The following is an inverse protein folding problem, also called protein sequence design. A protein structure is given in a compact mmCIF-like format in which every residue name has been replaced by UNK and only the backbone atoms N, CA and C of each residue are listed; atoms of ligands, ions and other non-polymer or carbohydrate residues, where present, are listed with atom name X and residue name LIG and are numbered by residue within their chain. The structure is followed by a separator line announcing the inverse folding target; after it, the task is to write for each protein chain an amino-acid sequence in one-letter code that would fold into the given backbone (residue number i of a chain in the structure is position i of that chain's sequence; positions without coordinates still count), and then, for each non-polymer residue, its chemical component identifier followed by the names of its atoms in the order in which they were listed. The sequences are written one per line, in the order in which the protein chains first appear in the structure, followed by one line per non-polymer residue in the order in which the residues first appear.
data_IF_098167184362
#
_entry.id   IF_098167184362
#
_cell.length_a   1.000
_cell.length_b   1.000
_cell.length_c   1.000
_cell.angle_alpha   90.00
_cell.angle_beta   90.00
_cell.angle_gamma   90.00
#
_symmetry.space_group_name_H-M   'P 1'
#
loop_
_entity.id
_entity.type
_entity.pdbx_description
1 polymer ?
#
# COMPACT_ATOMS: atom_id res chain seq x y z
N UNK A 1 43.44 16.88 23.76
CA UNK A 1 41.95 16.82 24.45
C UNK A 1 41.59 15.31 24.67
N UNK A 2 41.16 15.25 25.93
CA UNK A 2 40.88 13.95 26.57
C UNK A 2 39.80 13.00 26.11
N UNK A 3 40.81 11.50 26.07
CA UNK A 3 39.43 9.89 25.92
C UNK A 3 38.14 10.33 26.74
N UNK A 4 38.22 10.99 27.95
CA UNK A 4 37.04 11.18 29.13
C UNK A 4 35.87 11.97 28.14
N UNK A 5 36.09 12.59 27.28
CA UNK A 5 34.39 13.55 27.13
C UNK A 5 34.36 12.68 25.92
N UNK A 6 34.71 11.46 25.06
CA UNK A 6 33.56 10.13 24.27
C UNK A 6 33.10 9.44 25.24
N UNK A 7 32.98 8.94 26.31
CA UNK A 7 33.06 8.33 27.28
C UNK A 7 31.63 8.37 27.71
N UNK A 8 31.61 9.96 27.68
CA UNK A 8 30.16 10.64 28.59
C UNK A 8 29.22 10.64 27.80
N UNK A 9 29.13 11.17 26.46
CA UNK A 9 28.47 10.75 25.55
C UNK A 9 28.01 9.48 25.14
N UNK A 10 28.33 8.92 25.21
CA UNK A 10 27.51 7.26 24.90
C UNK A 10 26.92 6.68 25.86
N UNK A 11 27.30 7.71 27.26
CA UNK A 11 26.91 6.52 28.10
C UNK A 11 25.54 7.39 28.53
N UNK A 12 24.65 8.51 27.60
CA UNK A 12 23.58 9.15 28.09
C UNK A 12 23.02 9.08 26.65
N UNK A 13 23.18 8.37 25.60
CA UNK A 13 22.53 7.21 24.42
C UNK A 13 22.05 6.30 24.88
N UNK A 14 22.45 5.30 25.60
CA UNK A 14 22.22 3.83 26.22
C UNK A 14 20.88 3.93 27.14
N UNK A 15 20.25 4.96 27.37
CA UNK A 15 18.93 4.95 28.84
C UNK A 15 17.54 5.12 28.24
N UNK A 16 17.21 5.52 27.05
CA UNK A 16 15.69 5.89 26.35
C UNK A 16 15.26 5.30 25.02
N UNK A 17 15.81 3.88 24.85
CA UNK A 17 15.29 2.74 23.91
C UNK A 17 14.47 1.64 24.23
N UNK A 18 13.45 2.52 25.45
CA UNK A 18 12.35 1.52 25.17
C UNK A 18 11.17 1.81 23.94
N UNK A 19 10.97 0.89 22.88
CA UNK A 19 9.93 1.06 22.42
C UNK A 19 8.69 0.42 22.49
N UNK A 20 7.37 0.97 23.08
CA UNK A 20 6.24 0.43 23.35
C UNK A 20 6.05 -0.55 22.97
N UNK A 21 5.67 -2.07 22.92
CA UNK A 21 4.90 -2.92 22.48
C UNK A 21 3.07 -2.89 21.61
N UNK A 22 3.41 -2.33 20.89
CA UNK A 22 1.92 -1.89 19.81
C UNK A 22 2.29 -1.93 18.36
N UNK A 23 2.50 -3.77 18.16
CA UNK A 23 2.18 -3.82 16.93
C UNK A 23 0.46 -3.65 16.72
N UNK A 24 0.34 -2.67 16.08
CA UNK A 24 -1.29 -2.39 15.44
C UNK A 24 -1.27 -3.33 14.66
N UNK A 25 -2.18 -4.55 14.86
CA UNK A 25 -2.68 -5.24 13.61
C UNK A 25 -2.73 -3.99 12.42
N UNK A 26 -2.12 -4.47 11.57
CA UNK A 26 -2.33 -3.56 9.96
C UNK A 26 -3.51 -4.16 9.39
N UNK A 27 -5.27 -3.28 9.18
CA UNK A 27 -6.01 -3.94 8.36
C UNK A 27 -5.51 -5.22 7.72
N UNK A 28 -6.57 -6.00 7.58
CA UNK A 28 -6.19 -7.27 6.35
C UNK A 28 -6.15 -7.29 5.04
N UNK A 29 -5.11 -6.23 4.42
CA UNK A 29 -4.64 -6.15 2.85
C UNK A 29 -5.46 -6.95 2.26
N UNK A 30 -6.77 -5.84 1.40
CA UNK A 30 -7.24 -6.75 0.00
C UNK A 30 -6.64 -7.14 -0.43
N UNK A 31 -6.36 -7.97 -1.20
CA UNK A 31 -5.84 -8.47 -2.37
C UNK A 31 -6.23 -7.77 -3.91
N UNK A 32 -5.38 -7.45 -4.51
CA UNK A 32 -5.46 -6.55 -5.21
C UNK A 32 -6.69 -6.95 -6.42
N UNK A 33 -7.18 -6.65 -6.91
CA UNK A 33 -7.97 -7.05 -8.16
C UNK A 33 -7.62 -8.13 -9.11
N UNK A 34 -7.06 -8.18 -10.22
CA UNK A 34 -6.58 -9.32 -10.50
C UNK A 34 -6.45 -10.22 -10.06
N UNK A 35 -6.43 -10.80 -8.63
CA UNK A 35 -5.71 -11.86 -7.61
C UNK A 35 -7.09 -12.67 -7.68
N UNK A 36 -8.48 -11.20 -7.32
CA UNK A 36 -9.14 -11.98 -6.90
C UNK A 36 -10.42 -12.35 -7.84
N UNK A 37 -9.85 -11.99 -8.63
CA UNK A 37 -10.83 -12.99 -10.35
C UNK A 37 -9.83 -13.96 -10.70
N UNK A 38 -8.18 -14.25 -10.56
CA UNK A 38 -8.29 -15.69 -10.78
C UNK A 38 -8.59 -16.56 -9.54
N UNK A 39 -8.81 -16.07 -8.18
CA UNK A 39 -9.04 -17.11 -7.30
C UNK A 39 -10.53 -17.70 -7.45
N UNK A 40 -11.42 -16.60 -7.97
CA UNK A 40 -13.11 -17.21 -8.21
C UNK A 40 -13.37 -18.09 -9.43
N UNK A 41 -12.49 -17.71 -10.49
CA UNK A 41 -12.27 -18.81 -12.15
C UNK A 41 -11.78 -20.17 -11.24
N UNK A 42 -10.79 -19.78 -10.46
CA UNK A 42 -10.68 -21.53 -9.43
C UNK A 42 -11.49 -22.11 -9.15
N UNK A 43 -12.34 -21.66 -8.07
CA UNK A 43 -13.43 -21.89 -7.29
C UNK A 43 -14.74 -22.08 -8.33
N UNK A 44 -14.81 -21.61 -9.23
CA UNK A 44 -15.75 -22.03 -10.54
C UNK A 44 -15.49 -23.12 -11.08
N UNK A 45 -14.47 -23.36 -11.34
CA UNK A 45 -13.38 -24.25 -12.05
C UNK A 45 -13.71 -25.79 -11.76
N UNK A 46 -13.35 -25.48 -10.14
CA UNK A 46 -13.28 -26.71 -9.20
C UNK A 46 -15.13 -27.30 -8.79
N UNK A 47 -15.72 -26.30 -9.22
CA UNK A 47 -17.26 -26.69 -8.60
C UNK A 47 -17.48 -27.52 -10.41
N UNK A 48 -17.51 -26.87 -11.22
CA UNK A 48 -17.03 -27.36 -12.57
C UNK A 48 -16.92 -28.79 -13.00
N UNK A 49 -15.52 -28.61 -12.47
CA UNK A 49 -14.94 -30.14 -12.82
C UNK A 49 -15.53 -31.21 -11.94
N UNK A 50 -16.25 -30.66 -10.20
CA UNK A 50 -16.54 -31.67 -9.92
C UNK A 50 -18.51 -32.18 -10.14
N UNK A 51 -19.18 -31.64 -10.39
CA UNK A 51 -20.39 -31.54 -11.48
C UNK A 51 -19.77 -32.51 -12.39
N UNK A 52 -19.08 -32.11 -13.36
CA UNK A 52 -18.71 -33.09 -14.56
C UNK A 52 -18.16 -34.20 -14.75
N UNK A 53 -17.54 -34.56 -13.29
CA UNK A 53 -17.49 -35.75 -12.21
C UNK A 53 -18.30 -36.72 -12.49
N UNK A 54 -19.28 -35.91 -11.33
CA UNK A 54 -20.66 -36.86 -11.19
C UNK A 54 -21.70 -37.20 -12.63
N UNK A 55 -21.89 -36.29 -13.42
CA UNK A 55 -22.06 -36.23 -15.06
C UNK A 55 -21.67 -37.41 -15.11
N UNK A 56 -20.07 -37.68 -15.27
CA UNK A 56 -19.30 -38.60 -16.00
C UNK A 56 -20.06 -39.95 -15.23
N UNK A 57 -19.93 -39.63 -14.23
CA UNK A 57 -19.86 -41.52 -13.03
C UNK A 57 -21.96 -41.64 -13.60
N UNK A 58 -22.31 -41.05 -13.79
CA UNK A 58 -24.35 -40.77 -13.82
C UNK A 58 -24.29 -41.32 -15.47
N UNK A 59 -23.64 -41.45 -16.32
CA UNK A 59 -23.00 -41.79 -17.62
C UNK A 59 -22.65 -43.25 -17.78
N UNK A 60 -21.45 -42.70 -17.33
CA UNK A 60 -20.89 -44.47 -17.15
C UNK A 60 -21.90 -45.59 -16.33
N UNK A 61 -22.64 -45.37 -15.04
CA UNK A 61 -23.43 -46.40 -15.12
C UNK A 61 -24.45 -46.31 -15.58
N UNK A 62 -25.54 -45.46 -16.46
CA UNK A 62 -26.44 -45.71 -17.34
C UNK A 62 -25.78 -46.44 -18.72
N UNK A 63 -25.01 -46.42 -19.39
CA UNK A 63 -24.42 -47.06 -20.05
C UNK A 63 -24.26 -48.28 -19.91
N UNK A 64 -24.00 -49.07 -18.94
CA UNK A 64 -24.03 -50.54 -18.70
C UNK A 64 -24.76 -50.82 -18.23
N UNK A 65 -26.21 -50.53 -18.30
CA UNK A 65 -27.74 -50.58 -17.88
C UNK A 65 -27.75 -50.95 -16.12
N UNK A 66 -26.95 -49.90 -15.48
CA UNK A 66 -26.64 -50.50 -14.06
C UNK A 66 -27.08 -49.20 -14.05
N UNK A 67 -28.63 -49.10 -12.92
CA UNK A 67 -29.01 -48.39 -12.31
C UNK A 67 -28.75 -48.41 -10.83
N UNK A 68 -28.06 -47.24 -10.48
CA UNK A 68 -27.32 -46.62 -9.29
C UNK A 68 -28.64 -46.13 -8.20
N UNK A 69 -29.87 -46.04 -8.62
CA UNK A 69 -31.08 -45.62 -7.79
C UNK A 69 -32.76 -46.67 -8.22
N UNK A 70 -33.71 -46.42 -7.42
CA UNK A 70 -34.91 -46.64 -7.99
C UNK A 70 -35.70 -45.83 -9.23
N UNK A 71 -35.25 -44.64 -9.45
CA UNK A 71 -35.72 -43.77 -9.95
C UNK A 71 -34.72 -43.71 -11.25
N UNK A 72 -33.82 -44.69 -11.39
CA UNK A 72 -33.10 -44.59 -12.87
C UNK A 72 -31.46 -43.67 -12.47
N UNK A 73 -30.66 -44.05 -13.59
CA UNK A 73 -29.12 -43.81 -13.44
C UNK A 73 -29.09 -42.28 -13.20
N UNK A 74 -29.73 -41.73 -13.78
CA UNK A 74 -29.29 -40.46 -13.79
C UNK A 74 -29.89 -39.37 -12.83
N UNK A 75 -30.85 -39.56 -11.36
CA UNK A 75 -31.07 -39.33 -10.49
C UNK A 75 -30.76 -39.89 -9.23
N UNK A 76 -30.25 -39.11 -8.37
CA UNK A 76 -28.97 -38.95 -7.57
C UNK A 76 -27.48 -38.24 -7.88
N UNK A 77 -26.74 -38.96 -8.51
CA UNK A 77 -25.46 -38.35 -8.90
C UNK A 77 -25.14 -37.08 -9.07
N UNK A 78 -26.15 -36.66 -9.80
CA UNK A 78 -26.15 -34.99 -10.54
C UNK A 78 -26.53 -34.09 -9.63
N UNK A 79 -27.68 -34.60 -9.10
CA UNK A 79 -27.65 -34.01 -7.28
C UNK A 79 -26.56 -33.36 -6.49
N UNK A 80 -26.23 -34.82 -6.20
CA UNK A 80 -25.12 -34.62 -5.15
C UNK A 80 -24.37 -33.60 -6.09
N UNK A 81 -23.30 -33.85 -6.94
CA UNK A 81 -22.41 -32.70 -7.49
C UNK A 81 -22.69 -31.71 -7.72
N UNK A 82 -24.44 -31.28 -8.23
CA UNK A 82 -24.65 -29.94 -7.87
C UNK A 82 -24.43 -29.48 -6.63
N UNK A 83 -24.66 -30.00 -5.65
CA UNK A 83 -24.68 -29.87 -4.05
C UNK A 83 -23.32 -29.76 -3.54
N UNK A 84 -22.64 -30.75 -3.79
CA UNK A 84 -21.25 -30.47 -3.52
C UNK A 84 -20.19 -29.37 -4.46
N UNK A 85 -20.34 -29.26 -5.70
CA UNK A 85 -20.05 -27.67 -6.55
C UNK A 85 -20.54 -27.01 -5.82
N UNK A 86 -21.77 -26.77 -5.44
CA UNK A 86 -22.70 -25.50 -5.06
C UNK A 86 -21.66 -25.11 -4.04
N UNK A 87 -21.74 -25.83 -2.58
CA UNK A 87 -20.69 -25.68 -1.30
C UNK A 87 -19.29 -25.28 -1.54
N UNK A 88 -19.03 -25.70 -2.91
CA UNK A 88 -17.15 -25.79 -2.72
C UNK A 88 -17.29 -23.84 -2.98
N UNK A 89 -18.23 -23.58 -4.02
CA UNK A 89 -18.30 -21.89 -4.37
C UNK A 89 -17.95 -21.13 -2.44
N UNK A 90 -18.01 -21.36 -1.50
CA UNK A 90 -18.08 -20.53 -0.39
C UNK A 90 -17.07 -21.53 0.38
N UNK A 91 -16.42 -22.44 -0.38
CA UNK A 91 -15.04 -23.13 0.60
C UNK A 91 -14.09 -22.28 1.27
N UNK A 92 -13.73 -21.17 0.60
CA UNK A 92 -12.39 -20.14 1.19
C UNK A 92 -13.09 -19.45 2.11
N UNK A 93 -14.14 -18.91 2.65
CA UNK A 93 -14.49 -18.52 3.42
C UNK A 93 -15.28 -19.25 5.03
N UNK A 94 -15.88 -20.65 4.52
CA UNK A 94 -16.40 -21.22 5.32
C UNK A 94 -15.47 -22.70 5.22
N UNK A 95 -14.66 -22.85 5.49
CA UNK A 95 -13.84 -24.22 5.03
C UNK A 95 -14.64 -25.42 5.35
N UNK A 96 -14.30 -25.19 7.01
CA UNK A 96 -15.39 -26.40 7.93
C UNK A 96 -16.10 -26.43 7.39
N UNK A 97 -17.44 -25.69 7.64
CA UNK A 97 -18.54 -25.46 7.31
C UNK A 97 -19.14 -26.76 5.76
N UNK A 98 -18.37 -25.79 4.90
CA UNK A 98 -18.11 -26.80 3.61
C UNK A 98 -17.67 -28.13 3.67
N UNK A 99 -16.54 -28.23 4.56
CA UNK A 99 -16.03 -29.82 4.77
C UNK A 99 -17.59 -30.67 5.39
N UNK A 100 -18.16 -30.33 6.41
CA UNK A 100 -19.09 -30.54 7.13
C UNK A 100 -20.21 -31.00 6.30
N UNK A 101 -20.89 -29.98 6.06
CA UNK A 101 -21.95 -29.68 4.54
C UNK A 101 -22.04 -31.24 3.01
N UNK A 102 -20.72 -30.99 2.81
CA UNK A 102 -19.71 -31.81 2.14
C UNK A 102 -19.90 -33.65 2.26
N UNK A 103 -19.57 -33.60 3.88
CA UNK A 103 -19.35 -35.68 4.53
C UNK A 103 -21.17 -35.35 4.58
N UNK A 104 -22.36 -34.61 5.47
CA UNK A 104 -23.47 -34.95 5.40
C UNK A 104 -24.15 -35.15 4.36
N UNK A 105 -23.56 -34.00 3.06
CA UNK A 105 -24.21 -34.85 1.64
C UNK A 105 -23.93 -36.19 1.53
N UNK A 106 -22.44 -36.61 1.46
CA UNK A 106 -22.07 -37.78 0.91
C UNK A 106 -22.65 -39.02 2.13
N UNK A 107 -23.11 -38.96 3.29
CA UNK A 107 -23.66 -39.56 4.15
C UNK A 107 -25.47 -39.97 4.12
N UNK A 108 -26.11 -38.32 3.52
CA UNK A 108 -27.45 -38.69 2.81
C UNK A 108 -27.46 -39.24 1.94
N UNK A 109 -26.53 -39.19 0.90
CA UNK A 109 -26.53 -39.71 -0.49
C UNK A 109 -26.60 -41.27 0.36
N UNK A 110 -26.04 -41.93 1.03
CA UNK A 110 -25.54 -43.34 0.87
C UNK A 110 -26.38 -44.36 2.28
N UNK A 111 -27.25 -43.22 2.73
CA UNK A 111 -28.12 -43.55 3.56
C UNK A 111 -29.75 -43.90 2.80
N UNK A 112 -29.82 -43.34 1.67
CA UNK A 112 -30.72 -43.75 0.98
C UNK A 112 -31.07 -44.81 0.52
N UNK A 113 -32.01 -45.69 0.62
CA UNK A 113 -31.91 -47.02 -0.22
C UNK A 113 -31.91 -47.29 -1.60
N UNK A 114 -30.55 -47.52 -2.05
CA UNK A 114 -30.26 -47.71 -3.18
C UNK A 114 -29.34 -47.06 -4.20
N UNK A 115 -29.02 -45.66 -3.35
CA UNK A 115 -27.87 -45.18 -3.91
C UNK A 115 -26.75 -45.45 -3.24
N UNK A 116 -25.73 -46.34 -4.33
CA UNK A 116 -24.63 -46.59 -3.80
C UNK A 116 -23.58 -45.50 -4.64
N UNK A 117 -22.38 -44.93 -4.39
CA UNK A 117 -21.55 -44.32 -5.13
C UNK A 117 -20.45 -45.13 -5.58
N UNK A 118 -20.13 -45.44 -7.00
CA UNK A 118 -18.43 -46.16 -7.34
C UNK A 118 -17.46 -44.87 -6.52
N UNK A 119 -17.75 -43.89 -6.90
CA UNK A 119 -16.65 -43.07 -6.28
C UNK A 119 -16.27 -43.15 -4.51
N UNK A 120 -16.64 -44.06 -3.84
CA UNK A 120 -16.46 -43.70 -2.70
C UNK A 120 -17.04 -43.27 -1.67
N UNK A 121 -15.99 -42.74 -0.43
CA UNK A 121 -16.50 -41.56 0.54
C UNK A 121 -15.82 -40.53 0.85
N UNK A 122 -14.66 -40.45 0.11
CA UNK A 122 -13.44 -39.58 0.55
C UNK A 122 -13.40 -38.55 -0.76
N UNK A 123 -13.37 -39.80 -1.70
CA UNK A 123 -12.80 -38.92 -3.37
C UNK A 123 -13.88 -38.09 -3.60
N UNK A 124 -15.51 -38.09 -3.39
CA UNK A 124 -16.17 -37.07 -3.61
C UNK A 124 -15.94 -35.13 -2.93
N UNK A 125 -15.57 -35.48 -1.64
CA UNK A 125 -15.57 -34.50 -1.25
C UNK A 125 -13.73 -34.26 -0.88
N UNK A 126 -13.06 -34.51 -1.66
CA UNK A 126 -11.31 -34.20 -1.59
C UNK A 126 -10.96 -33.24 -1.68
N UNK A 127 -11.82 -32.12 -2.49
CA UNK A 127 -11.25 -30.85 -2.82
C UNK A 127 -11.70 -30.40 -1.28
N UNK A 128 -12.72 -30.79 -0.76
CA UNK A 128 -13.17 -30.04 1.14
C UNK A 128 -12.26 -30.47 2.00
N UNK A 129 -11.57 -31.83 1.93
CA UNK A 129 -10.59 -32.57 3.00
C UNK A 129 -9.22 -31.19 2.96
N UNK A 130 -9.13 -31.38 1.59
CA UNK A 130 -7.90 -30.49 1.44
C UNK A 130 -7.95 -28.59 1.64
N UNK A 131 -8.75 -28.56 1.01
CA UNK A 131 -9.04 -26.87 1.50
C UNK A 131 -9.22 -26.81 3.17
N UNK A 132 -10.01 -27.74 3.97
CA UNK A 132 -10.01 -27.69 5.00
C UNK A 132 -8.76 -27.68 6.18
N UNK A 133 -7.71 -28.93 5.15
CA UNK A 133 -6.32 -28.68 5.85
C UNK A 133 -5.85 -27.91 5.91
N UNK A 134 -6.24 -26.87 4.77
CA UNK A 134 -5.08 -25.60 4.80
C UNK A 134 -5.31 -24.68 6.08
N UNK A 135 -6.22 -25.08 6.94
CA UNK A 135 -6.45 -24.02 8.14
C UNK A 135 -6.16 -24.76 9.87
N UNK A 136 -6.51 -23.90 10.71
CA UNK A 136 -5.61 -24.38 11.99
C UNK A 136 -6.19 -25.52 12.72
N UNK A 137 -7.41 -26.18 12.27
CA UNK A 137 -8.19 -26.88 12.58
C UNK A 137 -8.21 -28.16 11.97
N UNK A 138 -6.72 -28.65 11.52
CA UNK A 138 -6.80 -29.99 10.83
C UNK A 138 -6.75 -31.15 11.50
N UNK A 139 -6.67 -31.24 13.13
CA UNK A 139 -7.02 -32.08 13.90
C UNK A 139 -8.21 -32.78 13.49
N UNK A 140 -9.35 -31.54 13.76
CA UNK A 140 -10.74 -31.86 13.42
C UNK A 140 -11.03 -32.69 11.88
N UNK A 141 -10.11 -32.21 10.62
CA UNK A 141 -10.55 -32.48 9.46
C UNK A 141 -9.68 -33.94 9.74
N UNK A 142 -8.98 -34.32 10.42
CA UNK A 142 -8.37 -36.06 10.61
C UNK A 142 -9.60 -36.94 11.60
N UNK A 143 -9.92 -36.36 12.12
CA UNK A 143 -10.79 -36.91 12.97
C UNK A 143 -12.36 -37.34 12.27
N UNK A 144 -12.64 -36.32 11.28
CA UNK A 144 -13.90 -36.33 10.88
C UNK A 144 -13.15 -37.46 9.36
N UNK A 145 -12.38 -37.43 9.10
CA UNK A 145 -11.86 -38.32 7.68
C UNK A 145 -11.48 -39.96 8.35
N UNK A 146 -11.16 -39.75 9.51
CA UNK A 146 -11.46 -40.83 10.22
C UNK A 146 -12.66 -41.85 11.01
N UNK A 147 -13.63 -40.70 11.52
CA UNK A 147 -14.91 -41.25 11.56
C UNK A 147 -15.44 -41.50 10.11
N UNK A 148 -15.32 -40.78 9.31
CA UNK A 148 -15.98 -41.50 7.97
C UNK A 148 -15.60 -42.42 7.41
N UNK A 149 -14.36 -42.92 7.15
CA UNK A 149 -13.59 -43.95 7.02
C UNK A 149 -14.62 -44.97 8.07
N UNK A 150 -14.50 -44.90 9.68
CA UNK A 150 -15.06 -46.06 10.35
C UNK A 150 -16.35 -46.12 9.90
N UNK A 151 -16.98 -45.22 10.15
CA UNK A 151 -18.82 -45.14 9.12
C UNK A 151 -18.77 -45.99 8.00
N UNK A 152 -17.69 -45.91 6.90
CA UNK A 152 -17.74 -46.86 5.14
C UNK A 152 -17.34 -48.18 6.00
N UNK A 153 -16.56 -48.17 6.88
CA UNK A 153 -16.14 -49.48 7.58
C UNK A 153 -17.54 -50.53 8.41
N UNK A 154 -18.36 -49.84 8.61
CA UNK A 154 -19.89 -50.59 9.33
C UNK A 154 -21.02 -50.55 8.19
N UNK A 155 -20.79 -49.94 7.06
CA UNK A 155 -21.68 -50.03 6.08
C UNK A 155 -21.84 -51.45 5.48
N UNK A 156 -23.20 -52.18 5.77
CA UNK A 156 -23.61 -53.49 5.95
C UNK A 156 -23.55 -53.46 3.92
N UNK A 157 -23.81 -53.24 3.32
CA UNK A 157 -23.70 -53.07 2.22
C UNK A 157 -21.84 -54.01 1.55
N UNK A 158 -21.00 -53.02 2.23
CA UNK A 158 -19.90 -54.05 1.83
C UNK A 158 -19.05 -54.76 2.32
N UNK A 159 -19.75 -55.72 3.74
CA UNK A 159 -19.31 -56.36 4.54
C UNK A 159 -20.49 -57.68 4.23
N UNK A 160 -21.46 -57.66 3.87
CA UNK A 160 -22.64 -58.79 3.20
C UNK A 160 -22.34 -59.63 2.19
N UNK A 161 -21.88 -58.95 1.37
CA UNK A 161 -22.01 -59.16 -0.28
C UNK A 161 -20.31 -59.57 -0.84
N UNK A 162 -19.55 -59.56 -0.24
CA UNK A 162 -18.52 -58.95 -1.38
C UNK A 162 -17.06 -59.29 -0.27
N UNK A 163 -16.06 -60.34 -1.92
CA UNK A 163 -14.53 -60.47 -1.39
C UNK A 163 -13.87 -59.60 -0.48
N UNK A 164 -13.50 -59.64 0.64
CA UNK A 164 -12.93 -59.02 2.17
C UNK A 164 -11.44 -58.26 1.16
N UNK A 165 -10.55 -58.98 0.63
CA UNK A 165 -9.62 -58.44 0.22
C UNK A 165 -9.91 -57.00 -1.12
N UNK A 166 -10.97 -57.12 -1.79
CA UNK A 166 -11.35 -55.83 -2.72
C UNK A 166 -11.71 -55.14 -1.38
N UNK A 167 -12.63 -55.32 -0.74
CA UNK A 167 -12.60 -54.47 0.55
C UNK A 167 -11.18 -53.58 1.40
N UNK A 168 -10.95 -54.27 1.76
CA UNK A 168 -9.39 -54.12 2.67
C UNK A 168 -8.63 -52.92 1.63
N UNK A 169 -8.19 -53.35 0.13
CA UNK A 169 -7.68 -52.47 -1.20
C UNK A 169 -8.47 -51.38 -1.10
N UNK A 170 -9.98 -51.30 -1.18
CA UNK A 170 -10.64 -50.04 -1.12
C UNK A 170 -10.56 -48.73 0.15
N UNK A 171 -10.85 -49.57 1.33
CA UNK A 171 -10.73 -48.69 2.68
C UNK A 171 -9.32 -48.07 2.48
N UNK A 172 -7.80 -49.00 2.70
CA UNK A 172 -6.40 -48.63 2.45
C UNK A 172 -6.56 -47.44 1.34
N UNK A 173 -7.11 -47.52 0.27
CA UNK A 173 -6.71 -46.29 -1.22
C UNK A 173 -7.40 -45.27 -0.38
N UNK A 174 -8.51 -45.12 0.34
CA UNK A 174 -9.70 -43.91 0.51
C UNK A 174 -8.88 -43.00 1.93
N UNK A 175 -8.09 -44.65 2.97
CA UNK A 175 -7.03 -43.94 4.19
C UNK A 175 -5.62 -43.15 3.61
N UNK A 176 -5.32 -43.59 2.66
CA UNK A 176 -4.40 -42.94 1.81
C UNK A 176 -4.60 -41.81 1.31
N UNK A 177 -5.75 -41.61 0.24
CA UNK A 177 -6.31 -40.02 -0.21
C UNK A 177 -6.13 -39.22 0.94
N UNK A 178 -7.38 -39.47 1.92
CA UNK A 178 -6.93 -38.57 3.35
C UNK A 178 -6.16 -38.11 3.81
N UNK A 179 -5.04 -39.21 4.01
CA UNK A 179 -3.75 -38.51 4.63
C UNK A 179 -3.00 -37.82 3.20
N UNK A 180 -3.22 -38.41 2.08
CA UNK A 180 -2.57 -37.35 0.87
C UNK A 180 -2.98 -35.97 0.97
N UNK A 181 -4.51 -35.90 1.20
CA UNK A 181 -5.06 -34.78 1.04
C UNK A 181 -4.69 -33.79 2.46
N UNK A 182 -4.56 -33.96 3.07
CA UNK A 182 -3.89 -33.69 4.45
C UNK A 182 -2.75 -32.52 4.73
N UNK A 183 -2.00 -33.52 4.31
CA UNK A 183 -0.17 -33.14 4.19
C UNK A 183 -0.14 -32.79 2.67
N UNK A 184 -0.95 -32.39 1.81
CA UNK A 184 -0.72 -31.68 0.59
C UNK A 184 -1.61 -30.10 1.01
N UNK A 185 -2.63 -30.14 2.16
CA UNK A 185 -3.11 -28.99 2.75
C UNK A 185 -2.07 -28.07 3.56
N UNK A 186 -1.56 -29.18 4.70
CA UNK A 186 -0.21 -28.83 5.52
C UNK A 186 0.74 -27.94 4.37
N UNK A 187 1.18 -29.13 4.02
CA UNK A 187 2.28 -27.89 3.06
C UNK A 187 1.86 -26.98 2.29
N UNK A 188 0.70 -27.24 1.50
CA UNK A 188 0.45 -25.78 0.93
C UNK A 188 0.00 -24.52 1.76
N UNK A 189 -0.20 -24.84 2.81
CA UNK A 189 -0.60 -23.48 3.84
C UNK A 189 0.99 -23.39 4.61
N UNK A 190 2.34 -24.27 4.43
CA UNK A 190 3.32 -23.93 5.26
C UNK A 190 4.44 -22.99 3.71
N UNK A 191 4.00 -23.11 2.81
CA UNK A 191 4.78 -22.72 0.99
C UNK A 191 3.90 -21.47 1.37
N UNK A 192 2.74 -21.33 1.46
CA UNK A 192 1.77 -19.75 1.59
C UNK A 192 2.65 -18.99 2.67
N UNK A 193 2.91 -19.12 3.71
CA UNK A 193 3.48 -18.68 4.68
C UNK A 193 4.87 -18.46 5.26
N UNK A 194 5.49 -19.53 4.16
CA UNK A 194 7.20 -18.95 3.70
C UNK A 194 7.06 -18.20 2.98
N UNK A 195 6.37 -17.88 1.53
CA UNK A 195 6.44 -16.83 0.68
C UNK A 195 6.02 -15.89 1.07
N UNK A 196 4.98 -15.30 2.11
CA UNK A 196 5.00 -14.23 2.55
C UNK A 196 5.91 -13.81 3.76
N UNK A 197 6.82 -14.89 4.50
CA UNK A 197 7.70 -14.36 5.65
C UNK A 197 8.62 -13.73 3.74
N UNK A 198 9.17 -14.20 3.47
CA UNK A 198 10.52 -14.26 2.65
C UNK A 198 10.22 -13.30 1.31
N UNK A 199 8.69 -12.84 0.59
CA UNK A 199 8.87 -11.46 1.07
C UNK A 199 8.95 -10.06 1.88
N UNK A 200 8.53 -10.10 3.04
CA UNK A 200 8.66 -9.30 3.89
C UNK A 200 10.51 -8.91 4.42
N UNK A 201 10.83 -10.48 4.11
CA UNK A 201 12.60 -10.36 4.18
C UNK A 201 13.26 -9.66 3.35
N UNK A 202 12.62 -9.58 2.21
CA UNK A 202 13.11 -9.10 0.49
C UNK A 202 13.22 -7.63 0.71
N UNK A 203 12.21 -6.93 1.21
CA UNK A 203 11.41 -5.75 1.08
C UNK A 203 12.24 -4.81 2.26
N UNK A 204 12.63 -5.93 3.65
CA UNK A 204 13.19 -5.15 4.71
C UNK A 204 14.58 -5.02 3.90
N UNK A 205 15.31 -6.00 3.38
CA UNK A 205 16.67 -6.03 2.50
C UNK A 205 16.86 -5.01 1.73
N UNK A 206 15.97 -4.77 0.83
CA UNK A 206 15.98 -3.80 0.00
C UNK A 206 15.85 -2.50 0.33
N UNK A 207 14.76 -2.31 0.99
CA UNK A 207 15.11 -1.45 1.82
C UNK A 207 16.35 -0.46 2.79
N UNK A 208 16.72 -1.72 3.34
CA UNK A 208 18.59 -1.30 4.14
C UNK A 208 19.62 -1.10 2.90
N UNK A 209 19.93 -1.64 1.87
CA UNK A 209 20.64 -1.21 0.67
C UNK A 209 20.43 0.21 0.42
N UNK A 210 18.70 0.20 -0.07
CA UNK A 210 18.53 1.58 -0.53
C UNK A 210 18.79 2.90 0.59
N UNK A 211 18.63 2.55 2.37
CA UNK A 211 19.36 3.15 2.63
C UNK A 211 20.74 3.48 2.73
N UNK A 212 21.34 2.46 2.17
CA UNK A 212 22.85 2.53 2.08
C UNK A 212 23.43 3.42 0.75
N UNK A 213 22.80 3.11 -0.08
CA UNK A 213 22.93 3.75 -1.18
C UNK A 213 23.03 4.71 -1.24
N UNK A 214 21.85 5.30 -0.69
CA UNK A 214 21.69 6.69 -0.20
C UNK A 214 22.62 7.87 0.94
N UNK A 215 22.75 6.82 1.66
CA UNK A 215 23.96 7.47 3.28
C UNK A 215 25.18 7.96 1.93
N UNK A 216 25.65 6.78 1.10
CA UNK A 216 26.63 6.81 0.18
C UNK A 216 26.97 8.19 -0.76
N UNK A 217 25.91 8.48 -1.60
CA UNK A 217 25.37 9.16 -2.63
C UNK A 217 25.56 10.54 -1.78
N UNK A 218 24.91 11.17 -0.62
CA UNK A 218 24.80 11.72 0.21
C UNK A 218 26.54 12.08 0.94
N UNK A 219 27.16 11.09 1.18
CA UNK A 219 28.51 11.30 1.99
C UNK A 219 29.19 11.94 0.41
N UNK A 220 29.36 11.35 -0.60
CA UNK A 220 30.18 11.84 -1.73
C UNK A 220 29.70 13.56 -1.81
N UNK A 221 28.25 13.94 -2.34
CA UNK A 221 28.12 14.95 -2.57
C UNK A 221 28.62 16.00 -1.37
N UNK A 222 28.57 15.71 0.16
CA UNK A 222 29.20 16.55 1.13
C UNK A 222 30.46 16.77 1.10
N UNK A 223 31.12 15.43 0.92
CA UNK A 223 32.77 15.41 0.94
C UNK A 223 33.69 16.09 -0.49
N UNK A 224 32.35 15.92 -1.30
CA UNK A 224 32.71 16.96 -2.96
C UNK A 224 32.79 18.13 -2.62
N UNK A 225 31.47 18.68 -2.10
CA UNK A 225 31.61 20.15 -1.65
C UNK A 225 32.34 20.84 -1.08
N UNK A 226 32.35 20.64 0.31
CA UNK A 226 33.67 20.63 1.14
C UNK A 226 34.77 20.48 0.93
N UNK A 227 35.63 20.30 -0.15
CA UNK A 227 36.68 19.97 -0.35
C UNK A 227 36.68 21.22 -1.62
N UNK A 228 35.89 21.63 -2.52
CA UNK A 228 35.42 22.62 -3.15
C UNK A 228 35.49 23.90 -2.74
N UNK A 229 34.65 24.52 -1.63
CA UNK A 229 34.56 25.00 -0.53
C UNK A 229 35.96 25.54 -0.06
N UNK A 230 36.59 24.54 0.56
CA UNK A 230 37.84 24.53 1.25
C UNK A 230 38.58 24.79 0.31
N UNK A 231 39.05 24.59 -1.03
CA UNK A 231 40.11 25.19 -2.11
C UNK A 231 39.51 26.89 -2.35
N UNK A 232 38.26 26.98 -2.42
CA UNK A 232 37.81 28.58 -2.95
C UNK A 232 38.14 28.99 -1.27
N UNK A 233 37.97 28.71 -0.03
CA UNK A 233 38.77 29.58 1.12
C UNK A 233 40.50 29.78 0.89
N UNK A 234 40.91 28.80 0.65
CA UNK A 234 42.62 28.76 0.55
C UNK A 234 42.85 29.91 -0.45
N UNK A 235 42.53 29.97 -1.70
CA UNK A 235 42.60 30.73 -3.09
C UNK A 235 42.28 32.23 -2.24
N UNK A 236 41.24 32.45 -2.13
CA UNK A 236 40.77 33.30 -0.59
C UNK A 236 41.71 33.99 -0.19
N UNK A 237 42.09 33.71 0.49
CA UNK A 237 43.24 33.52 1.73
C UNK A 237 44.55 33.77 1.38
N UNK A 238 45.59 33.09 0.16
CA UNK A 238 46.41 33.40 -0.49
C UNK A 238 46.38 34.83 -1.42
N UNK A 239 45.15 35.00 -1.49
CA UNK A 239 44.89 36.07 -2.37
C UNK A 239 44.64 37.83 -1.32
N UNK A 240 44.51 37.62 -0.17
CA UNK A 240 44.53 38.33 0.82
C UNK A 240 45.95 38.49 1.14
N UNK A 241 46.91 37.56 1.48
CA UNK A 241 48.08 37.88 1.65
C UNK A 241 48.99 38.33 0.80
N UNK A 242 48.47 38.52 -0.42
CA UNK A 242 49.10 39.09 -1.63
C UNK A 242 48.75 40.59 -1.98
N UNK A 243 47.99 40.65 -1.23
CA UNK A 243 47.10 42.10 -1.38
C UNK A 243 46.42 42.63 -2.67
N UNK A 244 45.58 41.15 -3.06
CA UNK A 244 44.07 41.28 -3.99
C UNK A 244 43.32 40.97 -3.46
N UNK A 245 42.44 42.41 -2.81
CA UNK A 245 41.51 41.82 -1.85
C UNK A 245 40.19 41.68 -3.33
N UNK A 246 40.40 42.14 -4.58
CA UNK A 246 39.34 41.53 -5.70
C UNK A 246 39.12 40.32 -6.06
N UNK A 247 40.63 39.50 -6.39
CA UNK A 247 40.45 38.17 -6.14
C UNK A 247 39.72 37.43 -4.91
N UNK A 248 40.28 37.87 -3.90
CA UNK A 248 39.40 37.32 -2.62
C UNK A 248 38.02 37.92 -2.54
N UNK A 249 37.14 38.33 -2.89
CA UNK A 249 36.13 38.43 -3.24
C UNK A 249 35.13 37.49 -4.27
N UNK A 250 36.05 37.30 -5.27
CA UNK A 250 35.49 36.67 -6.74
C UNK A 250 35.60 35.03 -5.59
N UNK A 251 36.67 34.81 -5.33
CA UNK A 251 36.62 32.93 -4.34
C UNK A 251 35.31 32.69 -3.33
N UNK A 252 35.87 34.27 -2.71
CA UNK A 252 34.23 33.61 -1.28
C UNK A 252 33.27 33.63 -2.17
N UNK A 253 32.67 34.18 -3.37
CA UNK A 253 31.52 34.57 -3.99
C UNK A 253 31.30 33.05 -4.29
N UNK A 254 32.09 32.83 -4.95
CA UNK A 254 32.48 31.40 -5.49
C UNK A 254 32.28 30.35 -4.71
N UNK A 255 32.49 30.15 -3.50
CA UNK A 255 32.32 29.59 -2.19
C UNK A 255 31.24 29.36 -1.92
N UNK A 256 30.38 30.66 -1.97
CA UNK A 256 29.17 30.65 -0.97
C UNK A 256 28.11 30.16 -2.19
N UNK A 257 28.29 30.04 -3.74
CA UNK A 257 27.56 29.75 -4.78
C UNK A 257 27.63 28.46 -4.87
N UNK A 258 28.53 27.88 -4.66
CA UNK A 258 28.77 26.25 -4.45
C UNK A 258 28.28 25.61 -3.38
N UNK A 259 27.95 26.26 -2.04
CA UNK A 259 27.76 25.51 -1.10
C UNK A 259 25.81 26.06 -1.17
N UNK A 260 25.54 27.42 -1.43
CA UNK A 260 24.28 27.40 -2.02
C UNK A 260 23.13 26.57 -2.51
N UNK A 261 24.80 26.11 -4.21
CA UNK A 261 23.50 25.37 -4.96
C UNK A 261 23.25 23.54 -3.77
N UNK A 262 24.92 23.00 -3.66
CA UNK A 262 24.94 21.65 -2.48
C UNK A 262 23.86 21.73 -1.37
N UNK A 263 23.51 23.16 -0.88
CA UNK A 263 22.35 22.84 -0.19
C UNK A 263 20.87 22.63 -1.03
N UNK A 264 20.78 23.49 -2.05
CA UNK A 264 19.65 22.86 -2.56
C UNK A 264 19.44 21.38 -3.25
N UNK A 265 20.14 21.26 -3.83
CA UNK A 265 20.26 19.55 -3.95
C UNK A 265 20.17 18.99 -3.00
N UNK A 266 20.71 18.77 -1.94
CA UNK A 266 20.48 17.96 -0.61
C UNK A 266 19.29 18.16 -0.38
N UNK A 267 18.54 19.34 -0.37
CA UNK A 267 17.41 19.39 -0.04
C UNK A 267 16.18 18.51 -1.09
N UNK A 268 16.56 18.83 -2.34
CA UNK A 268 15.78 17.99 -3.20
C UNK A 268 15.78 16.59 -3.19
N UNK A 269 16.98 16.25 -3.02
CA UNK A 269 17.29 14.99 -2.63
C UNK A 269 16.51 14.33 -1.69
N UNK A 270 16.74 14.78 -0.05
CA UNK A 270 15.72 14.75 1.12
C UNK A 270 13.97 15.05 0.75
N UNK A 271 13.96 15.79 -0.10
CA UNK A 271 12.56 15.89 -0.34
C UNK A 271 11.71 14.48 -0.97
N UNK A 272 12.54 14.02 -1.86
CA UNK A 272 11.87 12.40 -2.46
C UNK A 272 12.31 11.55 -1.84
N UNK A 273 13.20 11.59 -1.02
CA UNK A 273 13.27 10.24 0.09
C UNK A 273 12.49 10.46 0.76
N UNK A 274 11.85 11.34 1.35
CA UNK A 274 10.55 11.74 2.62
C UNK A 274 9.06 11.56 1.73
N UNK A 275 8.49 11.18 0.52
CA UNK A 275 7.34 11.11 0.01
C UNK A 275 7.28 9.28 0.09
N UNK A 276 7.65 8.70 0.96
CA UNK A 276 7.61 6.96 1.13
C UNK A 276 6.47 7.72 2.40
N UNK A 277 5.34 6.80 2.22
CA UNK A 277 3.58 7.22 2.18
C UNK A 277 4.02 6.88 3.89
N UNK A 278 4.69 6.74 5.22
CA UNK A 278 4.59 6.13 6.49
C UNK A 278 6.07 6.88 7.16
N UNK A 279 6.66 7.53 7.43
CA UNK A 279 7.56 8.54 8.02
C UNK A 279 7.64 9.63 9.10
N UNK A 280 6.98 9.21 9.59
CA UNK A 280 7.27 10.49 10.76
C UNK A 280 6.85 11.65 11.01
N UNK A 281 5.83 12.60 11.57
CA UNK A 281 5.71 13.90 11.85
C UNK A 281 6.63 14.48 12.02
N UNK A 282 7.40 15.26 11.52
CA UNK A 282 7.75 16.99 11.91
C UNK A 282 6.71 17.62 12.08
N UNK A 283 6.67 18.51 12.92
CA UNK A 283 5.51 19.45 13.23
C UNK A 283 5.35 20.41 12.11
N UNK A 284 4.15 19.90 11.11
CA UNK A 284 3.83 20.46 10.18
C UNK A 284 3.33 22.10 10.03
N UNK A 285 3.96 22.85 8.98
CA UNK A 285 3.35 23.72 9.35
C UNK A 285 2.01 24.28 9.16
N UNK A 286 1.62 25.09 10.16
CA UNK A 286 -0.19 25.37 10.44
C UNK A 286 -0.36 26.73 10.23
N UNK A 287 -1.38 27.01 9.65
CA UNK A 287 -2.33 28.19 9.11
C UNK A 287 -1.54 29.30 9.92
N UNK A 288 -1.17 29.01 11.36
CA UNK A 288 -0.13 29.92 12.38
C UNK A 288 0.90 30.44 11.47
N UNK A 289 1.93 29.86 11.26
CA UNK A 289 2.77 30.19 10.36
C UNK A 289 2.88 31.03 9.20
N UNK A 290 1.51 31.59 9.11
CA UNK A 290 1.58 32.55 7.98
C UNK A 290 1.84 33.72 8.11
N UNK A 291 1.78 34.26 9.43
CA UNK A 291 1.74 35.42 10.01
C UNK A 291 3.34 35.91 10.36
N UNK A 292 3.74 34.61 10.76
CA UNK A 292 5.47 34.75 10.51
C UNK A 292 6.20 34.60 8.96
N UNK A 293 5.43 34.30 8.57
CA UNK A 293 5.88 34.11 6.92
C UNK A 293 5.48 35.71 6.09
N UNK A 294 4.43 35.95 6.05
CA UNK A 294 4.32 38.17 5.92
C UNK A 294 5.19 38.69 6.77
N UNK A 295 5.64 38.45 8.00
CA UNK A 295 6.57 38.78 8.84
C UNK A 295 7.79 39.12 7.95
N UNK A 296 8.23 37.78 7.60
CA UNK A 296 9.57 37.18 6.78
C UNK A 296 9.90 38.39 5.76
N UNK A 297 8.74 38.29 4.56
CA UNK A 297 8.22 38.78 3.34
C UNK A 297 8.84 40.71 3.62
N UNK A 298 7.98 41.29 4.92
CA UNK A 298 7.99 42.77 5.31
C UNK A 298 9.30 42.68 5.74
N UNK A 299 10.25 42.26 6.23
CA UNK A 299 11.71 42.15 6.57
C UNK A 299 12.55 42.62 5.39
N UNK A 300 11.95 41.74 4.63
CA UNK A 300 12.72 41.64 3.02
C UNK A 300 12.93 42.22 2.48
N UNK A 301 11.86 43.41 2.58
CA UNK A 301 11.64 44.88 1.94
C UNK A 301 10.15 44.74 0.82
N UNK A 302 9.43 43.84 1.13
CA UNK A 302 7.82 43.62 0.66
C UNK A 302 7.29 44.42 1.62
N UNK A 303 5.88 45.21 0.92
CA UNK A 303 4.74 45.53 1.88
C UNK A 303 3.35 44.67 1.34
N UNK A 304 3.51 43.88 2.28
CA UNK A 304 2.49 42.40 2.70
C UNK A 304 1.51 43.03 3.17
N UNK A 305 -0.09 42.90 2.47
CA UNK A 305 -0.82 42.73 3.17
C UNK A 305 -1.67 41.93 3.33
N UNK A 306 -2.06 41.16 5.17
CA UNK A 306 -2.73 40.15 4.84
C UNK A 306 -4.13 40.22 5.20
N UNK A 307 -5.42 39.70 4.28
CA UNK A 307 -6.62 39.99 4.90
C UNK A 307 -7.23 38.09 4.99
N UNK A 308 -7.51 37.75 6.23
CA UNK A 308 -8.01 36.51 6.57
C UNK A 308 -9.62 36.63 6.99
N UNK A 309 -10.35 36.37 5.90
CA UNK A 309 -11.45 36.11 5.98
C UNK A 309 -12.34 34.34 6.36
N UNK A 310 -13.07 34.74 7.77
CA UNK A 310 -13.68 33.18 8.36
C UNK A 310 -12.87 33.16 9.14
N UNK A 311 -13.25 31.13 9.44
CA UNK A 311 -12.75 30.18 10.35
C UNK A 311 -11.55 29.40 10.20
N UNK A 312 -10.24 29.94 10.39
CA UNK A 312 -9.11 29.00 9.75
C UNK A 312 -9.28 27.86 10.27
N UNK A 313 -9.55 27.89 11.90
CA UNK A 313 -9.97 26.32 12.55
C UNK A 313 -10.48 25.16 12.07
N UNK A 314 -11.91 25.60 10.85
CA UNK A 314 -12.39 24.55 10.27
C UNK A 314 -11.46 23.54 9.22
N UNK A 315 -10.23 24.56 9.25
CA UNK A 315 -9.60 23.85 7.65
C UNK A 315 -8.73 22.10 7.92
N UNK A 316 -9.25 21.27 7.63
CA UNK A 316 -8.03 20.06 8.45
C UNK A 316 -6.61 20.69 7.45
N UNK A 317 -5.87 19.55 8.26
CA UNK A 317 -4.09 19.68 8.32
C UNK A 317 -3.77 19.52 6.69
N UNK A 318 -5.05 19.23 5.97
CA UNK A 318 -3.97 18.93 4.26
C UNK A 318 -4.24 19.88 3.50
N UNK A 319 -5.14 20.56 3.74
CA UNK A 319 -5.61 21.81 2.92
C UNK A 319 -4.70 23.14 3.71
N UNK A 320 -4.55 23.03 5.05
CA UNK A 320 -4.02 23.80 5.51
C UNK A 320 -2.45 23.86 5.09
N UNK A 321 -1.44 23.17 4.88
CA UNK A 321 -0.41 22.58 3.98
C UNK A 321 -0.31 23.08 3.05
N UNK A 322 -1.11 22.88 1.92
CA UNK A 322 -0.80 23.56 0.75
C UNK A 322 -1.27 25.05 1.09
N UNK A 323 -2.41 25.22 1.63
CA UNK A 323 -2.28 26.78 1.71
C UNK A 323 -1.07 27.55 2.06
N UNK A 324 -0.27 27.00 2.96
CA UNK A 324 1.07 28.09 3.77
C UNK A 324 1.43 27.69 2.55
N UNK A 325 2.16 26.42 1.69
CA UNK A 325 2.84 26.16 0.34
C UNK A 325 2.87 26.83 -0.44
N UNK A 326 1.21 27.42 -0.75
CA UNK A 326 0.87 28.50 -2.61
C UNK A 326 1.44 29.66 -1.63
N UNK A 327 1.04 30.51 -0.50
CA UNK A 327 1.75 31.72 0.00
C UNK A 327 2.88 32.09 0.04
N UNK A 328 3.77 30.64 0.53
CA UNK A 328 5.36 30.58 0.63
C UNK A 328 5.90 31.12 -0.74
N UNK A 329 5.63 29.94 -1.40
CA UNK A 329 6.29 30.10 -2.60
C UNK A 329 5.83 31.55 -3.64
N UNK A 330 4.12 31.82 -3.53
CA UNK A 330 4.39 33.08 -3.75
C UNK A 330 5.01 34.76 -3.68
N UNK A 331 5.27 34.49 -2.54
CA UNK A 331 6.11 36.00 -1.73
C UNK A 331 7.25 35.50 -2.11
N UNK A 332 7.65 34.42 -2.33
CA UNK A 332 8.94 33.96 -2.46
C UNK A 332 9.17 34.24 -3.78
N UNK A 333 8.55 34.34 -4.73
CA UNK A 333 8.35 34.45 -6.02
C UNK A 333 8.32 36.28 -6.77
N UNK A 334 7.65 36.66 -5.71
CA UNK A 334 7.05 38.20 -5.81
C UNK A 334 8.55 39.11 -5.41
N UNK A 335 9.49 38.52 -4.35
CA UNK A 335 10.36 38.89 -4.02
C UNK A 335 11.79 38.78 -5.04
N UNK A 336 11.50 37.19 -6.01
CA UNK A 336 12.66 37.13 -6.65
C UNK A 336 12.40 37.20 -7.88
N UNK A 337 11.28 37.95 -8.86
CA UNK A 337 11.04 37.81 -10.06
C UNK A 337 10.40 39.38 -10.31
N UNK A 338 9.14 39.37 -9.47
CA UNK A 338 8.00 40.69 -9.45
C UNK A 338 8.86 41.89 -9.68
N UNK A 339 10.07 42.15 -9.36
CA UNK A 339 10.16 43.78 -8.94
C UNK A 339 9.04 44.20 -8.29
N UNK A 340 8.06 43.93 -7.61
CA UNK A 340 7.00 44.68 -7.22
C UNK A 340 7.51 45.26 -5.69
N UNK A 341 6.44 46.31 -4.92
CA UNK A 341 7.15 46.92 -3.74
C UNK A 341 5.55 46.21 -2.65
N UNK A 342 4.64 46.08 -3.32
CA UNK A 342 3.27 45.60 -2.82
C UNK A 342 2.96 44.35 -2.99
N UNK A 343 2.65 43.18 -2.32
CA UNK A 343 1.68 42.30 -2.17
C UNK A 343 0.82 41.98 -1.40
N UNK A 344 -0.80 41.39 -1.97
CA UNK A 344 -1.84 41.35 -0.89
C UNK A 344 -1.86 39.52 -0.99
N UNK A 345 -2.16 39.19 0.17
CA UNK A 345 -2.42 38.09 0.29
C UNK A 345 -4.04 37.66 1.50
N UNK A 346 -5.07 36.87 0.18
CA UNK A 346 -6.60 36.92 0.95
C UNK A 346 -6.68 35.47 1.18
N UNK A 347 -6.94 34.97 2.03
CA UNK A 347 -7.37 33.92 2.52
C UNK A 347 -8.94 33.87 2.98
N UNK A 348 -9.88 33.37 2.36
CA UNK A 348 -11.75 33.09 2.63
C UNK A 348 -11.58 32.00 2.64
N UNK A 349 -11.87 31.36 4.30
CA UNK A 349 -12.24 29.95 4.56
C UNK A 349 -14.19 29.94 4.70
N UNK A 350 -14.47 29.37 3.69
CA UNK A 350 -16.13 28.83 3.81
C UNK A 350 -15.98 27.63 4.31
N UNK A 351 -17.78 27.44 3.93
CA UNK A 351 -18.03 26.36 4.06
C UNK A 351 -17.74 25.02 3.15
N UNK A 352 -16.84 24.61 3.08
CA UNK A 352 -16.98 23.22 2.01
C UNK A 352 -15.75 23.59 0.89
N UNK A 353 -14.88 25.02 1.25
CA UNK A 353 -14.11 25.57 0.31
C UNK A 353 -13.08 26.34 1.02
N UNK A 354 -11.87 26.66 0.76
CA UNK A 354 -10.94 27.33 0.95
C UNK A 354 -10.12 28.66 0.02
N UNK A 355 -10.48 29.47 -0.51
CA UNK A 355 -10.03 30.09 -1.67
C UNK A 355 -8.72 31.07 -0.78
N UNK A 356 -7.40 31.06 -1.70
CA UNK A 356 -6.12 31.69 -1.30
C UNK A 356 -5.89 32.60 -2.40
N UNK A 357 -6.04 33.61 -2.50
CA UNK A 357 -5.42 34.68 -3.44
C UNK A 357 -4.04 35.24 -3.18
N UNK A 358 -3.32 35.43 -3.94
CA UNK A 358 -1.70 36.09 -3.81
C UNK A 358 -1.66 37.45 -4.97
N UNK A 359 -1.49 38.47 -4.78
CA UNK A 359 -1.64 39.18 -6.15
C UNK A 359 -0.35 40.07 -5.87
N UNK A 360 0.78 40.51 -6.41
CA UNK A 360 1.34 41.39 -6.50
C UNK A 360 1.35 42.39 -7.38
N UNK A 361 2.02 44.05 -7.16
CA UNK A 361 2.06 45.35 -7.81
C UNK A 361 3.12 45.15 -8.73
N UNK A 362 3.99 43.99 -9.17
CA UNK A 362 4.90 43.72 -9.86
C UNK A 362 4.89 43.99 -11.81
N UNK A 363 5.79 44.09 -12.22
CA UNK A 363 5.90 43.92 -13.74
C UNK A 363 5.11 42.21 -13.96
N UNK A 364 3.96 42.40 -14.33
CA UNK A 364 3.32 41.81 -15.16
C UNK A 364 3.49 41.66 -16.62
N UNK A 365 4.05 40.85 -17.39
CA UNK A 365 4.36 40.71 -18.65
C UNK A 365 3.09 40.89 -19.30
N UNK A 366 3.04 42.06 -19.87
CA UNK A 366 1.81 43.16 -20.47
C UNK A 366 1.60 42.35 -22.16
N UNK A 367 2.32 41.34 -22.57
CA UNK A 367 1.81 40.85 -23.82
C UNK A 367 0.68 39.66 -23.68
N UNK A 368 -0.25 40.17 -23.89
CA UNK A 368 -1.98 39.50 -23.98
C UNK A 368 -1.61 38.53 -24.70
N UNK A 369 -0.43 38.06 -25.63
CA UNK A 369 -0.51 37.21 -26.78
C UNK A 369 0.61 36.00 -26.00
N UNK A 370 1.00 36.12 -24.79
CA UNK A 370 2.05 35.33 -24.20
C UNK A 370 1.43 34.39 -23.16
N UNK A 371 0.12 34.58 -23.26
CA UNK A 371 -0.64 33.63 -22.56
C UNK A 371 -0.77 32.00 -22.22
N UNK A 372 -0.01 31.66 -23.64
CA UNK A 372 0.65 30.15 -23.72
C UNK A 372 1.57 29.91 -23.21
N UNK A 373 2.63 30.93 -23.05
CA UNK A 373 4.03 30.39 -22.89
C UNK A 373 4.51 31.22 -21.51
N UNK A 374 3.83 31.58 -20.34
CA UNK A 374 4.60 31.51 -19.11
C UNK A 374 5.73 30.29 -19.08
N UNK A 375 5.96 30.41 -19.21
CA UNK A 375 7.57 28.81 -19.06
C UNK A 375 7.27 28.59 -17.59
N UNK A 376 6.16 27.58 -17.64
CA UNK A 376 6.30 26.98 -16.09
C UNK A 376 7.74 26.72 -14.78
N UNK A 377 7.55 27.73 -14.29
CA UNK A 377 8.94 27.34 -13.32
C UNK A 377 8.64 26.51 -12.38
N UNK A 378 9.71 25.55 -12.05
CA UNK A 378 9.36 24.53 -10.92
C UNK A 378 8.47 24.73 -9.62
N UNK A 379 8.81 25.76 -9.13
CA UNK A 379 7.44 26.59 -8.34
C UNK A 379 6.24 26.38 -8.58
N UNK A 380 5.38 26.75 -9.89
CA UNK A 380 4.40 26.94 -10.53
C UNK A 380 3.51 25.27 -10.88
N UNK A 381 4.61 24.61 -11.38
CA UNK A 381 4.60 23.06 -11.87
C UNK A 381 3.96 22.65 -10.28
N UNK A 382 4.89 22.61 -9.45
CA UNK A 382 4.86 21.92 -8.02
C UNK A 382 3.52 22.59 -7.18
N UNK A 383 3.23 23.96 -7.28
CA UNK A 383 1.96 24.52 -6.38
C UNK A 383 0.81 23.42 -6.89
N UNK A 384 0.68 23.87 -8.48
CA UNK A 384 -0.33 23.35 -8.80
C UNK A 384 -0.48 21.43 -8.68
N UNK A 385 0.04 20.97 -8.83
CA UNK A 385 0.25 19.47 -8.42
C UNK A 385 0.22 19.39 -6.87
N UNK A 386 0.61 19.77 -6.24
CA UNK A 386 -0.34 19.96 -4.55
C UNK A 386 -1.54 20.70 -4.72
N UNK A 387 -1.91 21.69 -5.13
CA UNK A 387 -3.30 21.31 -5.49
C UNK A 387 -4.44 20.81 -5.62
N UNK A 388 -3.97 20.56 -7.09
CA UNK A 388 -4.85 19.20 -7.46
C UNK A 388 -4.78 18.17 -6.95
N UNK A 389 -3.86 17.74 -6.60
CA UNK A 389 -4.01 15.93 -5.73
C UNK A 389 -4.82 16.38 -3.96
N UNK A 390 -5.30 17.46 -4.33
CA UNK A 390 -6.62 17.78 -2.93
C UNK A 390 -7.70 18.25 -3.53
N UNK A 391 -7.76 17.92 -4.80
CA UNK A 391 -9.00 17.89 -5.61
C UNK A 391 -8.85 19.30 -5.85
N UNK A 392 -8.28 20.33 -5.52
CA UNK A 392 -8.42 22.00 -5.92
C UNK A 392 -7.73 22.22 -7.41
N UNK A 393 -8.29 23.56 -7.23
CA UNK A 393 -7.42 24.10 -8.86
C UNK A 393 -6.96 25.32 -8.57
N UNK A 394 -5.79 25.38 -9.25
CA UNK A 394 -5.27 26.67 -9.09
C UNK A 394 -4.58 27.31 -10.75
N UNK A 395 -4.96 28.89 -10.32
CA UNK A 395 -4.44 29.69 -11.84
C UNK A 395 -3.80 30.88 -11.10
N UNK A 396 -2.58 30.99 -11.89
CA UNK A 396 -1.68 31.60 -12.29
C UNK A 396 -1.46 32.71 -13.40
N UNK A 397 -1.76 34.02 -13.34
CA UNK A 397 -0.99 34.42 -14.29
C UNK A 397 -0.85 35.98 -14.25
N UNK A 398 -0.36 37.05 -15.03
CA UNK A 398 -0.51 38.35 -15.32
C UNK A 398 -1.65 39.26 -14.87
N UNK A 399 -2.19 39.97 -14.61
CA UNK A 399 -3.64 40.87 -14.32
C UNK A 399 -2.55 42.25 -14.77
N UNK A 400 -3.65 43.06 -14.83
CA UNK A 400 -3.48 44.58 -14.92
C UNK A 400 -3.17 45.18 -13.55
N UNK A 401 -1.18 45.44 -13.97
CA UNK A 401 -0.34 45.84 -12.85
C UNK A 401 0.26 44.98 -11.95
N UNK A 402 0.15 43.78 -12.41
CA UNK A 402 0.52 42.76 -11.57
C UNK A 402 0.40 41.53 -12.11
N UNK A 403 0.79 40.35 -10.79
CA UNK A 403 0.91 39.14 -11.01
C UNK A 403 -0.29 38.42 -9.97
N UNK A 404 -1.20 37.29 -10.18
CA UNK A 404 -1.75 36.80 -9.48
C UNK A 404 -1.82 35.43 -9.66
N UNK A 405 -1.81 34.98 -7.54
CA UNK A 405 -2.03 33.02 -7.95
C UNK A 405 -3.29 32.67 -7.36
N UNK A 406 -4.16 32.42 -7.56
CA UNK A 406 -5.41 31.92 -7.05
C UNK A 406 -5.70 30.63 -6.58
N UNK A 407 -5.39 30.69 -5.63
CA UNK A 407 -5.75 28.58 -5.51
C UNK A 407 -7.51 28.72 -4.67
N UNK A 408 -8.12 27.30 -4.97
CA UNK A 408 -9.42 26.64 -4.36
C UNK A 408 -9.08 25.30 -4.04
N UNK A 409 -8.72 25.27 -2.69
CA UNK A 409 -9.31 23.88 -1.95
C UNK A 409 -10.35 23.40 -1.61
N UNK A 410 -11.22 22.26 -1.66
CA UNK A 410 -12.45 21.71 -1.54
C UNK A 410 -11.78 21.34 -0.01
N UNK A 411 -12.60 21.83 0.88
CA UNK A 411 -12.42 21.03 2.71
C UNK A 411 -13.63 20.41 2.89
N UNK A 412 -13.29 19.42 2.81
CA UNK A 412 -14.29 18.18 3.27
C UNK A 412 -14.98 18.33 5.14
N UNK A 413 -15.64 19.68 5.00
CA UNK A 413 -16.27 19.34 6.61
C UNK A 413 -17.17 18.17 6.77
N UNK A 414 -17.04 17.83 7.95
CA UNK A 414 -17.46 16.97 8.50
C UNK A 414 -18.87 16.43 7.96
N UNK A 415 -19.22 15.33 7.37
CA UNK A 415 -20.59 14.80 7.36
C UNK A 415 -21.29 14.97 8.88
N UNK A 416 -22.13 16.10 8.78
CA UNK A 416 -23.34 15.51 9.72
C UNK A 416 -24.68 14.27 9.41
#
# INVERSE_FOLDING_TARGET
MSKRAVATVAGLIGRHARWPPHAAEAPPRRDPAPVRHLTRITDVALAAATLVFFVTVALATGLHGRSLTPLGPWHGPIQLGLFLGAVLLVRRRWPMTVLLLSVCGVLAYHSVAGLWSPAGWIWPIAVAYFTAATTRHVRWVALIGVAQLAYSAIDARFIVERNVPRYLIHVAGEGLLLVVLIVAGLTYAAAVRWRERLRETDGRARAAEERLRVSHELHDVIAHTLALVGVQLNVAADALDEDDPAAAAEALRLAKDVRNRAMTDLRSLIATLRDDPGGDTHPQPDLDGLRVLVADARAAGLEVTLDERGDPAAVPAMPAIAIYRVVQESLANTLKHAGASKAQVTIDYRPGSVTVEVTDDGRGSTDVTAVTAVTEGHGLAGMRERVSALGGTLIAGPVPGGFTVRADLPVAGSSA
#
